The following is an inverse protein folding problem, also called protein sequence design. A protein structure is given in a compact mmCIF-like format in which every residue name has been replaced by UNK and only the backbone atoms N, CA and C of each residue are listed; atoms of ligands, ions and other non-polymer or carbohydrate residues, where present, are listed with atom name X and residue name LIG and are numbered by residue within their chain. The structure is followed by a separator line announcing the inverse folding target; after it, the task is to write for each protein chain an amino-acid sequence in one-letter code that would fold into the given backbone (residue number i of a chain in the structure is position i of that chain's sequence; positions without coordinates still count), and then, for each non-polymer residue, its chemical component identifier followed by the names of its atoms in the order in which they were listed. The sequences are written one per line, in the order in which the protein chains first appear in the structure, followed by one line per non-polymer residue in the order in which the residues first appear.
data_IF_499211033379
#
_entry.id   IF_499211033379
#
_cell.length_a   1.000
_cell.length_b   1.000
_cell.length_c   1.000
_cell.angle_alpha   90.00
_cell.angle_beta   90.00
_cell.angle_gamma   90.00
#
_symmetry.space_group_name_H-M   'P 1'
#
loop_
_entity.id
_entity.type
_entity.pdbx_description
1 polymer ?
#
# COMPACT_ATOMS: atom_id res chain seq x y z
N UNK A 1 23.75 -1.17 33.11
CA UNK A 1 22.56 -1.99 32.98
C UNK A 1 21.05 -1.44 33.28
N UNK A 2 20.79 -0.53 34.21
CA UNK A 2 19.10 -0.11 33.64
C UNK A 2 19.20 0.86 32.12
N UNK A 3 20.23 1.21 31.83
CA UNK A 3 20.59 1.76 30.50
C UNK A 3 19.08 0.82 29.21
N UNK A 4 19.97 -0.54 29.38
CA UNK A 4 19.72 -1.70 28.29
C UNK A 4 18.13 -2.10 28.81
N UNK A 5 17.62 -1.76 30.43
CA UNK A 5 15.85 -2.47 30.26
C UNK A 5 15.35 -1.36 29.88
N UNK A 6 15.59 -0.04 30.02
CA UNK A 6 14.63 1.40 29.25
C UNK A 6 15.07 1.09 27.64
N UNK A 7 16.19 0.57 26.94
CA UNK A 7 15.49 0.35 25.93
C UNK A 7 15.28 -0.41 25.73
N UNK A 8 15.17 -1.71 26.02
CA UNK A 8 14.46 -2.61 25.83
C UNK A 8 12.77 -2.48 25.91
N UNK A 9 11.99 -1.65 26.91
CA UNK A 9 10.69 -1.76 27.93
C UNK A 9 10.46 -0.39 26.21
N UNK A 10 11.31 0.55 25.90
CA UNK A 10 10.64 1.50 24.86
C UNK A 10 10.94 0.51 23.47
N UNK A 11 11.58 -0.57 23.09
CA UNK A 11 11.47 -1.05 21.98
C UNK A 11 10.21 -2.11 21.98
N UNK A 12 9.51 -2.66 23.07
CA UNK A 12 8.79 -3.79 23.33
C UNK A 12 7.49 -2.52 23.05
N UNK A 13 7.48 -1.36 23.73
CA UNK A 13 6.68 0.06 23.61
C UNK A 13 6.27 0.48 22.04
N UNK A 14 7.71 0.33 21.28
CA UNK A 14 7.19 0.67 20.49
C UNK A 14 6.47 -0.84 18.76
N UNK A 15 7.07 -1.29 19.55
CA UNK A 15 6.84 -2.46 18.66
C UNK A 15 5.03 -3.10 18.91
N UNK A 16 4.57 -2.97 20.40
CA UNK A 16 3.27 -3.03 20.38
C UNK A 16 2.13 -1.55 19.96
N UNK A 17 3.15 -0.17 19.63
CA UNK A 17 2.34 0.84 18.96
C UNK A 17 2.19 0.41 17.24
N UNK A 18 3.49 -0.20 16.95
CA UNK A 18 3.48 -0.32 15.57
C UNK A 18 2.25 -1.69 14.92
N UNK A 19 1.91 -2.94 16.27
CA UNK A 19 1.00 -3.85 16.08
C UNK A 19 -0.73 -3.47 16.41
N UNK A 20 -0.64 -2.62 17.04
CA UNK A 20 -2.21 -1.31 17.04
C UNK A 20 -2.47 -0.25 15.90
N UNK A 21 -1.40 0.24 15.42
CA UNK A 21 -1.29 0.87 14.41
C UNK A 21 -2.05 0.07 12.98
N UNK A 22 -0.72 -1.00 12.91
CA UNK A 22 -1.38 -2.29 11.95
C UNK A 22 -2.71 -2.21 11.95
N UNK A 23 -3.39 -2.76 13.27
CA UNK A 23 -4.27 -3.43 13.04
C UNK A 23 -5.55 -2.50 12.92
N UNK A 24 -5.12 -1.12 13.10
CA UNK A 24 -6.14 -0.13 13.22
C UNK A 24 -6.13 -0.05 11.65
N UNK A 25 -5.07 -0.11 11.00
CA UNK A 25 -4.71 0.36 9.72
C UNK A 25 -5.86 -0.81 8.76
N UNK A 26 -5.72 -2.12 8.71
CA UNK A 26 -6.77 -3.03 8.30
C UNK A 26 -8.21 -2.90 8.75
N UNK A 27 -8.64 -1.94 9.77
CA UNK A 27 -10.21 -2.14 10.18
C UNK A 27 -10.54 -0.97 9.01
N UNK A 28 -9.47 0.12 8.30
CA UNK A 28 -9.94 1.49 7.59
C UNK A 28 -10.84 0.90 6.77
N UNK A 29 -11.84 2.01 6.41
CA UNK A 29 -13.14 1.27 5.33
C UNK A 29 -12.13 1.49 4.15
N UNK A 30 -10.92 2.20 4.01
CA UNK A 30 -10.24 1.99 2.23
C UNK A 30 -9.77 0.97 2.42
N UNK A 31 -9.04 0.12 2.96
CA UNK A 31 -8.35 -1.29 3.25
C UNK A 31 -9.61 -2.24 2.59
N UNK A 32 -11.26 -2.27 3.69
CA UNK A 32 -11.93 -2.82 3.30
C UNK A 32 -12.69 -2.63 1.81
N UNK A 33 -12.80 -1.32 1.12
CA UNK A 33 -12.88 -1.43 -0.26
C UNK A 33 -11.80 -1.88 -0.88
N UNK A 34 -10.84 -1.28 -0.67
CA UNK A 34 -9.64 -2.05 -1.49
C UNK A 34 -9.96 -3.41 -2.02
N UNK A 35 -10.14 -4.57 -0.95
CA UNK A 35 -9.83 -5.93 -0.91
C UNK A 35 -11.42 -5.96 -1.55
N UNK A 36 -12.65 -5.41 -1.54
CA UNK A 36 -13.57 -5.99 -2.37
C UNK A 36 -13.55 -5.47 -4.28
N UNK A 37 -12.69 -4.47 -4.14
CA UNK A 37 -12.36 -4.21 -5.67
C UNK A 37 -11.40 -5.00 -6.30
N UNK A 38 -10.28 -5.86 -5.07
CA UNK A 38 -9.31 -6.77 -5.36
C UNK A 38 -10.25 -8.02 -6.03
N UNK A 39 -11.62 -8.06 -5.23
CA UNK A 39 -11.69 -9.43 -5.43
C UNK A 39 -12.79 -9.24 -6.67
N UNK A 40 -13.18 -8.54 -6.67
CA UNK A 40 -14.17 -7.92 -8.26
C UNK A 40 -13.40 -8.11 -9.06
N UNK A 41 -12.26 -7.64 -9.39
CA UNK A 41 -11.20 -7.73 -10.49
C UNK A 41 -10.61 -9.14 -10.73
N UNK A 42 -9.98 -9.70 -9.72
CA UNK A 42 -9.62 -11.53 -10.08
C UNK A 42 -10.84 -12.10 -9.87
N UNK A 43 -12.20 -12.02 -9.70
CA UNK A 43 -13.73 -12.70 -10.43
C UNK A 43 -13.94 -12.63 -11.92
N UNK A 44 -13.28 -11.23 -12.03
CA UNK A 44 -14.08 -11.15 -13.53
C UNK A 44 -13.22 -11.34 -14.44
N UNK A 45 -13.72 -12.92 -14.79
CA UNK A 45 -13.35 -14.30 -15.63
C UNK A 45 -13.01 -13.42 -17.06
N UNK A 46 -13.66 -12.53 -17.14
CA UNK A 46 -13.37 -12.17 -19.16
C UNK A 46 -12.08 -10.82 -19.00
N UNK A 47 -12.16 -10.03 -17.85
CA UNK A 47 -11.07 -9.34 -17.98
C UNK A 47 -9.61 -9.86 -17.55
N UNK A 48 -9.79 -11.19 -16.47
CA UNK A 48 -8.78 -12.04 -16.30
C UNK A 48 -8.15 -12.42 -17.62
N UNK A 49 -9.04 -12.80 -18.20
CA UNK A 49 -8.68 -13.44 -19.97
C UNK A 49 -8.31 -12.09 -20.72
N UNK A 50 -8.53 -11.26 -21.06
CA UNK A 50 -8.27 -10.14 -22.04
C UNK A 50 -6.72 -9.78 -21.16
N UNK A 51 -6.24 -9.27 -19.87
CA UNK A 51 -5.21 -9.48 -19.27
C UNK A 51 -4.56 -10.29 -20.02
N UNK A 52 -4.57 -12.43 -19.62
CA UNK A 52 -3.86 -12.96 -20.20
C UNK A 52 -3.31 -12.79 -21.50
N UNK A 53 -4.02 -12.54 -22.06
CA UNK A 53 -3.77 -12.19 -23.67
C UNK A 53 -2.85 -11.10 -24.08
N UNK A 54 -3.14 -10.25 -23.17
CA UNK A 54 -2.37 -8.97 -23.27
C UNK A 54 -1.06 -9.12 -22.74
N UNK A 55 -0.74 -9.82 -21.11
CA UNK A 55 0.19 -10.34 -21.04
C UNK A 55 1.53 -11.51 -22.09
N UNK A 56 0.59 -11.98 -22.94
CA UNK A 56 0.88 -13.01 -24.02
C UNK A 56 1.75 -12.15 -24.84
N UNK A 57 0.89 -11.08 -25.15
CA UNK A 57 1.19 -10.44 -26.40
C UNK A 57 2.17 -9.05 -26.01
N UNK A 58 2.73 -9.00 -24.91
CA UNK A 58 3.33 -7.34 -24.18
C UNK A 58 4.38 -7.16 -25.33
N UNK A 59 5.61 -8.33 -26.02
CA UNK A 59 6.11 -7.59 -26.95
C UNK A 59 5.80 -6.89 -27.88
N UNK A 60 4.42 -7.37 -28.35
CA UNK A 60 3.73 -6.95 -29.62
C UNK A 60 2.96 -5.53 -29.60
N UNK A 61 2.94 -4.99 -28.34
CA UNK A 61 2.67 -3.91 -28.38
C UNK A 61 2.18 -2.49 -29.11
N UNK A 62 3.70 -2.36 -29.15
CA UNK A 62 4.48 -1.37 -30.35
C UNK A 62 4.07 -1.44 -31.31
N UNK A 63 4.46 -2.69 -32.20
CA UNK A 63 4.09 -3.22 -33.44
C UNK A 63 2.73 -3.37 -33.96
N UNK A 64 1.34 -4.12 -33.25
CA UNK A 64 0.22 -4.54 -33.43
C UNK A 64 -1.02 -3.29 -32.64
N UNK A 65 -1.68 -2.95 -33.90
CA UNK A 65 -2.60 -2.21 -33.47
C UNK A 65 -3.71 -2.68 -32.76
N UNK A 66 -3.97 -3.90 -32.56
CA UNK A 66 -4.96 -4.79 -31.79
C UNK A 66 -4.70 -5.19 -30.88
N UNK A 67 -3.54 -4.97 -30.36
CA UNK A 67 -2.83 -5.32 -28.56
C UNK A 67 -2.75 -3.85 -28.17
N UNK A 68 -3.17 -2.54 -28.78
CA UNK A 68 -2.92 -1.51 -27.96
C UNK A 68 -4.31 -1.06 -28.11
N UNK A 69 -5.35 -1.65 -29.19
CA UNK A 69 -6.79 -1.62 -28.80
C UNK A 69 -7.02 -2.25 -27.61
N UNK A 70 -6.68 -3.48 -27.39
CA UNK A 70 -7.14 -3.71 -26.28
C UNK A 70 -6.21 -3.85 -25.03
N UNK A 71 -5.14 -2.96 -25.30
CA UNK A 71 -4.87 -2.37 -23.41
C UNK A 71 -5.66 -0.91 -23.31
N UNK A 72 -5.87 -0.36 -24.08
CA UNK A 72 -7.50 0.44 -24.15
C UNK A 72 -8.45 0.15 -23.57
N UNK A 73 -8.74 -1.30 -23.59
CA UNK A 73 -9.60 -1.54 -23.81
C UNK A 73 -10.23 -2.05 -22.07
N UNK A 74 -8.91 -2.82 -21.97
CA UNK A 74 -8.03 -3.10 -20.24
C UNK A 74 -8.50 -1.89 -19.39
N UNK A 75 -7.57 -0.75 -19.55
CA UNK A 75 -7.94 0.58 -18.92
C UNK A 75 -8.82 0.89 -18.61
N UNK A 76 -9.99 1.02 -19.33
CA UNK A 76 -11.32 1.52 -19.84
C UNK A 76 -11.97 0.89 -19.12
N UNK A 77 -11.79 -0.29 -18.57
CA UNK A 77 -12.98 -1.27 -17.68
C UNK A 77 -13.23 -0.46 -16.76
N UNK A 78 -14.50 0.01 -16.09
CA UNK A 78 -14.61 0.19 -14.46
C UNK A 78 -14.01 -0.56 -13.54
N UNK A 79 -14.13 -1.38 -13.88
CA UNK A 79 -13.61 -2.66 -12.54
C UNK A 79 -11.83 -2.24 -12.14
N UNK A 80 -11.32 -2.00 -13.72
CA UNK A 80 -9.92 -1.63 -13.20
C UNK A 80 -10.22 -0.30 -12.68
N UNK A 81 -10.63 0.83 -13.22
CA UNK A 81 -10.80 1.79 -12.59
C UNK A 81 -11.02 2.02 -11.65
N UNK A 82 -12.24 1.42 -10.80
CA UNK A 82 -12.36 1.77 -9.99
C UNK A 82 -11.19 0.43 -8.37
N UNK A 83 -10.71 -0.57 -9.14
CA UNK A 83 -9.24 -1.07 -8.59
C UNK A 83 -8.56 -0.16 -8.26
N UNK A 84 -8.19 0.54 -9.33
CA UNK A 84 -7.15 1.53 -9.59
C UNK A 84 -7.43 2.75 -8.64
N UNK A 85 -8.55 3.03 -8.19
CA UNK A 85 -8.66 4.04 -7.14
C UNK A 85 -8.88 3.81 -5.91
N UNK A 86 -9.07 2.33 -5.62
CA UNK A 86 -9.14 2.06 -4.30
C UNK A 86 -7.61 1.87 -3.89
N UNK A 87 -6.79 1.13 -4.67
CA UNK A 87 -5.47 1.06 -4.77
C UNK A 87 -4.54 2.55 -4.30
N UNK A 88 -4.87 3.57 -5.04
CA UNK A 88 -4.52 4.60 -5.02
C UNK A 88 -4.87 5.02 -3.21
N UNK A 89 -6.08 4.98 -2.92
CA UNK A 89 -6.43 5.47 -1.77
C UNK A 89 -5.97 4.74 -0.65
N UNK A 90 -5.84 3.35 -0.84
CA UNK A 90 -5.10 2.57 0.31
C UNK A 90 -3.44 3.40 0.36
N UNK A 91 -2.72 3.42 -0.74
CA UNK A 91 -1.44 3.82 -0.61
C UNK A 91 -1.59 5.69 0.35
N UNK A 92 -2.66 6.52 -0.25
CA UNK A 92 -2.35 7.83 0.26
C UNK A 92 -2.30 7.42 1.54
N UNK A 93 -3.61 6.50 1.97
CA UNK A 93 -3.86 6.44 3.66
C UNK A 93 -2.24 5.66 4.35
N UNK A 94 -1.81 4.46 3.76
CA UNK A 94 -0.54 4.06 3.97
C UNK A 94 0.77 5.38 3.79
N UNK A 95 0.99 6.14 3.03
CA UNK A 95 1.81 7.52 3.05
C UNK A 95 1.37 8.13 4.16
N UNK A 96 0.04 8.74 5.04
CA UNK A 96 -0.22 9.53 5.92
C UNK A 96 0.00 8.85 6.81
N UNK A 97 -0.10 7.53 6.90
CA UNK A 97 0.30 6.87 8.18
C UNK A 97 2.03 6.86 8.70
N UNK A 98 2.57 6.31 7.22
CA UNK A 98 4.02 6.55 7.42
C UNK A 98 4.31 7.84 8.10
N UNK A 99 3.84 8.90 7.37
CA UNK A 99 4.21 10.26 8.29
C UNK A 99 4.03 10.73 9.35
N UNK A 100 2.50 10.26 9.82
CA UNK A 100 2.19 10.08 11.20
C UNK A 100 3.37 9.47 12.15
N UNK A 101 3.36 8.12 11.74
CA UNK A 101 4.55 7.45 12.15
C UNK A 101 6.31 8.32 12.95
N UNK A 102 6.69 8.46 11.25
CA UNK A 102 7.71 8.96 11.38
C UNK A 102 7.99 10.53 11.94
N UNK A 103 6.45 11.01 12.15
CA UNK A 103 6.98 12.22 13.11
C UNK A 103 7.14 12.12 14.75
N UNK A 104 6.19 11.13 14.82
CA UNK A 104 6.23 10.41 16.25
C UNK A 104 7.80 10.03 16.74
N UNK A 105 8.27 9.41 15.88
CA UNK A 105 10.01 8.99 16.16
C UNK A 105 10.78 9.97 16.05
N UNK A 106 10.48 11.22 15.31
CA UNK A 106 11.20 12.10 14.96
C UNK A 106 11.02 12.68 16.62
N UNK A 107 9.89 12.82 16.92
CA UNK A 107 9.58 13.79 18.26
C UNK A 107 10.74 12.96 19.43
N UNK A 108 10.27 11.64 19.43
CA UNK A 108 11.50 11.19 20.30
C UNK A 108 12.99 11.13 20.24
N UNK A 109 13.56 11.31 18.89
CA UNK A 109 14.80 11.45 18.35
C UNK A 109 15.50 12.78 18.89
N UNK A 110 14.19 13.98 18.64
CA UNK A 110 14.37 15.58 18.96
C UNK A 110 15.06 15.61 20.78
N UNK A 111 14.53 14.93 21.32
CA UNK A 111 14.67 14.30 23.09
C UNK A 111 16.11 13.67 23.08
N UNK A 112 16.60 12.73 22.29
CA UNK A 112 17.71 12.55 22.30
C UNK A 112 18.98 13.14 22.02
N UNK A 113 18.94 13.95 20.96
CA UNK A 113 19.18 15.13 20.24
C UNK A 113 19.84 16.29 21.31
N UNK A 114 19.19 16.21 22.17
CA UNK A 114 19.51 17.12 23.82
C UNK A 114 20.77 16.16 24.30
N UNK A 115 21.04 15.05 24.11
CA UNK A 115 22.36 14.59 24.56
C UNK A 115 23.47 14.86 24.04
N UNK A 116 24.80 15.24 24.78
CA UNK A 116 25.57 15.63 24.21
C UNK A 116 26.48 14.83 23.53
N UNK A 117 25.88 13.95 22.48
CA UNK A 117 26.49 13.59 21.58
C UNK A 117 27.47 13.75 20.65
N UNK A 118 28.78 14.82 20.53
CA UNK A 118 29.00 15.20 20.03
C UNK A 118 30.59 14.92 20.88
#
# INVERSE_FOLDING_TARGET
MKLMLIIDEKIIELDELADRVSDAFIKLTVVADFKARKLAFESDAALQQKLQTLEENRAYITYRPEIRALQQEILMTDTIYQYKIAENDVQMSLSDLAKAISGVISDAIVVDENLPLK
#
